data_IF_984678477326
#
_entry.id   IF_984678477326
#
_cell.length_a   1.000
_cell.length_b   1.000
_cell.length_c   1.000
_cell.angle_alpha   90.00
_cell.angle_beta   90.00
_cell.angle_gamma   90.00
#
_symmetry.space_group_name_H-M   'P 1'
#
loop_
_entity.id
_entity.type
_entity.pdbx_description
1 polymer ?
#
# COMPACT_ATOMS: atom_id res chain seq x y z
N UNK A 1 3.13 -12.19 2.73
CA UNK A 1 3.91 -11.33 3.83
C UNK A 1 4.50 -9.98 3.89
N UNK A 2 4.36 -9.14 4.59
CA UNK A 2 5.12 -7.85 4.15
C UNK A 2 5.64 -7.31 5.47
N UNK A 3 7.29 -6.85 5.75
CA UNK A 3 7.71 -6.05 6.72
C UNK A 3 7.42 -4.66 6.83
N UNK A 4 6.96 -3.80 7.45
CA UNK A 4 6.22 -2.88 7.49
C UNK A 4 6.40 -1.94 9.40
N UNK A 5 7.34 -0.88 9.11
CA UNK A 5 7.75 -0.48 10.63
C UNK A 5 7.81 -1.71 11.91
N UNK A 6 8.81 -2.52 11.69
CA UNK A 6 8.95 -3.97 12.49
C UNK A 6 7.67 -4.62 12.44
N UNK A 7 6.70 -4.63 12.04
CA UNK A 7 5.34 -5.15 11.95
C UNK A 7 5.37 -5.73 10.82
N UNK A 8 4.35 -7.27 10.96
CA UNK A 8 4.86 -8.36 10.15
C UNK A 8 2.82 -8.30 9.49
N UNK A 9 2.62 -8.20 8.40
CA UNK A 9 1.22 -7.76 7.98
C UNK A 9 1.60 -8.80 6.91
N UNK A 10 0.08 -9.95 6.98
CA UNK A 10 -0.10 -11.21 6.45
C UNK A 10 -1.20 -10.73 5.71
N UNK A 11 -1.39 -11.21 4.56
CA UNK A 11 -2.17 -10.93 3.12
C UNK A 11 -2.20 -12.28 2.78
N UNK A 12 -3.53 -12.56 3.40
CA UNK A 12 -3.81 -14.41 2.73
C UNK A 12 -4.05 -14.44 0.97
N UNK A 13 -5.04 -13.41 0.99
CA UNK A 13 -5.15 -13.48 -1.07
C UNK A 13 -3.96 -13.39 -1.97
N UNK A 14 -3.54 -14.33 -2.33
CA UNK A 14 -2.29 -14.56 -3.14
C UNK A 14 -2.37 -12.84 -4.50
N UNK A 15 -3.49 -13.39 -5.20
CA UNK A 15 -3.73 -12.16 -6.20
C UNK A 15 -3.50 -10.54 -5.42
N UNK A 16 -3.97 -10.50 -4.37
CA UNK A 16 -3.47 -8.94 -3.33
C UNK A 16 -1.85 -9.17 -3.66
N UNK A 17 -1.62 -10.02 -2.43
CA UNK A 17 0.29 -10.27 -2.88
C UNK A 17 0.76 -9.76 -3.84
N UNK A 18 0.66 -10.83 -5.08
CA UNK A 18 1.28 -10.31 -6.22
C UNK A 18 1.35 -9.06 -6.83
N UNK A 19 0.02 -8.45 -6.75
CA UNK A 19 -0.25 -6.76 -7.39
C UNK A 19 0.50 -6.05 -6.28
N UNK A 20 0.25 -6.11 -4.82
CA UNK A 20 1.10 -5.67 -3.77
C UNK A 20 2.76 -5.36 -4.39
N UNK A 21 3.11 -6.90 -4.69
CA UNK A 21 4.30 -7.26 -4.88
C UNK A 21 5.20 -5.82 -5.98
N UNK A 22 4.23 -5.54 -7.17
CA UNK A 22 4.65 -4.89 -8.45
C UNK A 22 3.98 -3.22 -8.08
N UNK A 23 3.61 -3.31 -6.45
CA UNK A 23 4.09 -1.43 -6.45
C UNK A 23 5.03 -1.23 -5.99
N UNK A 24 5.68 0.06 -5.92
CA UNK A 24 7.15 0.96 -5.42
C UNK A 24 6.50 0.56 -3.49
N UNK A 25 7.57 0.36 -3.25
CA UNK A 25 7.63 0.15 -1.89
C UNK A 25 7.04 1.32 -0.81
N UNK A 26 7.29 2.61 -1.34
CA UNK A 26 6.81 3.29 -0.83
C UNK A 26 5.36 3.68 -0.83
N UNK A 27 4.72 3.12 -1.94
CA UNK A 27 2.90 2.94 -2.46
C UNK A 27 2.83 1.53 -1.50
N UNK A 28 3.33 0.53 -1.71
CA UNK A 28 2.77 -0.48 -0.69
C UNK A 28 2.38 -0.46 0.91
N UNK A 29 3.66 0.55 1.52
CA UNK A 29 4.20 0.66 2.91
C UNK A 29 2.90 1.78 3.17
N UNK A 30 2.12 2.71 2.75
CA UNK A 30 1.51 3.71 2.48
C UNK A 30 -0.23 3.01 2.90
N UNK A 31 0.00 1.94 1.69
CA UNK A 31 -1.82 1.14 1.75
C UNK A 31 -1.60 0.25 2.57
N UNK A 32 -0.04 -0.56 3.28
CA UNK A 32 -0.38 -1.59 4.25
C UNK A 32 -0.45 -0.73 5.78
N UNK A 33 0.36 0.40 6.01
CA UNK A 33 0.01 1.46 6.95
C UNK A 33 -1.19 1.90 7.20
N UNK A 34 -2.04 2.34 6.20
CA UNK A 34 -3.35 2.86 6.23
C UNK A 34 -4.71 1.67 6.55
N UNK A 35 -4.74 0.71 5.56
CA UNK A 35 -5.28 -0.25 5.46
C UNK A 35 -5.17 -1.61 6.64
N UNK A 36 -4.09 -1.83 6.72
CA UNK A 36 -3.84 -3.13 7.43
C UNK A 36 -3.49 -2.93 9.06
N UNK A 37 -2.43 -1.38 9.33
CA UNK A 37 -1.93 -1.16 10.84
C UNK A 37 -3.16 -0.57 11.29
N UNK A 38 -3.64 0.11 10.37
CA UNK A 38 -5.34 1.38 10.93
C UNK A 38 -4.49 2.85 11.23
N UNK A 39 -2.92 3.39 10.37
CA UNK A 39 -2.87 4.85 10.81
C UNK A 39 -3.42 5.57 9.79
N UNK A 40 -3.70 6.76 10.28
CA UNK A 40 -4.40 7.80 9.16
C UNK A 40 -3.02 8.47 8.77
N UNK A 41 -3.38 9.32 8.07
CA UNK A 41 -2.42 10.02 6.53
C UNK A 41 -1.94 11.31 7.34
N UNK A 42 -2.20 11.78 8.54
CA UNK A 42 -1.46 12.45 9.35
C UNK A 42 -0.26 11.98 10.21
N UNK A 43 -0.73 10.19 10.67
CA UNK A 43 0.53 9.80 11.15
C UNK A 43 1.23 8.96 10.49
N UNK A 44 1.18 8.65 9.43
CA UNK A 44 2.18 8.30 8.33
C UNK A 44 2.73 9.82 7.79
N UNK A 45 2.15 10.77 7.35
CA UNK A 45 2.83 12.11 7.33
C UNK A 45 4.12 12.13 7.85
N UNK A 46 3.40 12.17 9.65
CA UNK A 46 4.73 12.57 10.88
C UNK A 46 5.98 11.48 10.63
N UNK A 47 5.64 9.85 10.53
CA UNK A 47 6.06 9.10 10.24
C UNK A 47 7.46 9.17 9.40
N UNK A 48 7.43 9.85 8.01
CA UNK A 48 7.89 9.80 6.80
C UNK A 48 8.68 11.32 6.59
N UNK A 49 8.15 12.65 7.93
CA UNK A 49 8.39 13.84 7.60
C UNK A 49 7.86 14.63 6.61
N UNK A 50 6.53 14.16 6.18
CA UNK A 50 5.59 14.67 5.01
C UNK A 50 4.26 15.06 5.45
N UNK A 51 3.95 15.89 4.68
CA UNK A 51 2.16 16.88 5.17
C UNK A 51 1.19 15.66 4.91
N UNK A 52 0.38 15.71 5.49
CA UNK A 52 -0.68 14.96 4.86
C UNK A 52 -1.36 14.63 3.61
N UNK A 53 -1.32 15.77 2.81
CA UNK A 53 -1.57 15.98 1.75
C UNK A 53 -1.08 15.11 0.96
N UNK A 54 0.63 15.32 0.90
CA UNK A 54 1.69 14.21 0.10
C UNK A 54 1.13 13.22 0.45
N UNK A 55 0.32 12.40 1.14
CA UNK A 55 0.23 11.08 2.30
C UNK A 55 -1.24 10.76 1.42
N UNK A 56 -2.04 11.23 1.70
CA UNK A 56 -2.84 11.32 1.06
C UNK A 56 -2.60 11.34 -0.99
N UNK A 57 -2.23 12.05 -1.25
CA UNK A 57 -2.33 12.05 -2.52
C UNK A 57 -1.18 10.12 -3.01
N UNK A 58 -0.05 10.27 -2.34
CA UNK A 58 0.51 9.06 -2.33
C UNK A 58 -0.73 7.54 -1.92
N UNK A 59 -1.39 7.91 -1.48
CA UNK A 59 -1.97 6.42 -0.98
C UNK A 59 -3.12 6.31 -2.34
N UNK A 60 -3.67 7.67 -2.68
CA UNK A 60 -4.53 7.28 -4.01
C UNK A 60 -4.37 7.20 -4.73
N UNK A 61 -2.61 7.30 -5.54
CA UNK A 61 -1.80 7.04 -6.42
C UNK A 61 -1.50 5.41 -6.65
N UNK A 62 -1.57 4.88 -5.22
CA UNK A 62 -0.79 3.63 -4.66
C UNK A 62 -2.31 2.87 -4.95
N UNK A 63 -3.35 3.36 -4.38
CA UNK A 63 -5.02 2.54 -4.57
C UNK A 63 -4.75 2.60 -6.60
N UNK A 64 -4.84 3.53 -7.23
CA UNK A 64 -4.97 3.39 -9.04
C UNK A 64 -3.86 2.55 -9.33
N UNK A 65 -2.78 2.21 -8.85
CA UNK A 65 -1.93 1.09 -9.39
C UNK A 65 -2.26 0.28 -9.06
N UNK A 66 -3.15 -0.07 -7.59
CA UNK A 66 -2.91 -1.60 -6.99
C UNK A 66 -4.59 -2.41 -8.09
N UNK A 67 -5.00 -1.24 -8.14
CA UNK A 67 -5.99 -1.29 -9.16
C UNK A 67 -6.02 -1.98 -10.14
N UNK A 68 -4.84 -1.21 -11.51
CA UNK A 68 -4.20 -1.45 -12.65
C UNK A 68 -3.49 -2.85 -12.60
N UNK A 69 -2.71 -3.06 -11.37
CA UNK A 69 -1.95 -4.36 -11.15
C UNK A 69 -2.97 -5.32 -11.50
N UNK A 70 -3.92 -5.61 -10.27
CA UNK A 70 -4.99 -6.45 -10.05
C UNK A 70 -6.05 -6.69 -11.53
N UNK A 71 -5.96 -5.32 -12.13
CA UNK A 71 -7.15 -6.15 -13.34
C UNK A 71 -6.45 -6.25 -14.47
N UNK A 72 -5.12 -6.30 -14.38
CA UNK A 72 -3.88 -6.92 -15.32
C UNK A 72 -4.27 -8.80 -15.13
N UNK A 73 -4.17 -8.67 -13.74
CA UNK A 73 -3.51 -10.36 -13.30
C UNK A 73 -5.31 -10.57 -13.21
N UNK A 74 -6.50 -10.44 -13.89
CA UNK A 74 -7.24 -10.38 -14.06
C UNK A 74 -7.42 -10.79 -15.53
N UNK A 75 -7.07 -10.22 -16.20
CA UNK A 75 -6.47 -10.77 -17.81
C UNK A 75 -5.06 -12.25 -18.62
N UNK A 76 -4.60 -12.17 -17.25
CA UNK A 76 -4.13 -12.82 -17.42
C UNK A 76 -4.12 -14.47 -17.32
N UNK A 77 -5.68 -14.65 -16.75
CA UNK A 77 -5.85 -16.35 -16.72
C UNK A 77 -7.01 -16.29 -18.14
#
# INVERSE_FOLDING_TARGET
MFPVLGKEVIVDNERLTKALLKLPKLYREVLLLYYFLGYRDEAIGRLYGRCRSTINHRRSMALKRLRKEWEKLKHEE
#
